data_IF_324822965319
#
_entry.id   IF_324822965319
#
_cell.length_a   1.000
_cell.length_b   1.000
_cell.length_c   1.000
_cell.angle_alpha   90.00
_cell.angle_beta   90.00
_cell.angle_gamma   90.00
#
_symmetry.space_group_name_H-M   'P 1'
#
loop_
_entity.id
_entity.type
_entity.pdbx_description
1 polymer ?
#
# COMPACT_ATOMS: atom_id res chain seq x y z
N UNK A 1 16.10 8.55 18.57
CA UNK A 1 14.81 9.19 17.65
C UNK A 1 15.37 10.13 16.99
N UNK A 2 15.74 11.18 17.46
CA UNK A 2 15.69 12.82 16.45
C UNK A 2 16.54 12.35 15.35
N UNK A 3 18.14 11.91 15.48
CA UNK A 3 18.96 11.49 15.08
C UNK A 3 18.22 10.44 13.70
N UNK A 4 17.91 9.52 13.47
CA UNK A 4 16.99 8.53 13.01
C UNK A 4 16.08 9.01 12.04
N UNK A 5 15.25 10.20 12.95
CA UNK A 5 14.47 10.47 11.93
C UNK A 5 14.97 12.15 10.76
N UNK A 6 15.75 12.77 11.33
CA UNK A 6 16.40 13.59 10.50
C UNK A 6 18.07 13.08 9.62
N UNK A 7 17.98 12.29 9.75
CA UNK A 7 19.20 11.33 8.73
C UNK A 7 18.17 10.31 8.04
N UNK A 8 16.95 10.61 8.19
CA UNK A 8 15.57 9.49 7.31
C UNK A 8 16.02 7.97 7.09
N UNK A 9 16.79 7.28 8.45
CA UNK A 9 16.75 6.22 8.82
C UNK A 9 15.53 5.65 9.50
N UNK A 10 15.67 4.21 8.81
CA UNK A 10 14.01 3.56 9.72
C UNK A 10 14.72 2.71 10.72
N UNK A 11 13.43 3.75 11.85
CA UNK A 11 13.90 3.20 13.42
C UNK A 11 13.11 2.15 13.74
N UNK A 12 13.99 1.29 13.90
CA UNK A 12 13.91 -0.01 14.81
C UNK A 12 13.72 0.06 16.24
N UNK A 13 12.85 0.19 17.18
CA UNK A 13 12.71 0.27 18.98
C UNK A 13 12.74 -0.57 19.28
N UNK A 14 13.70 -1.26 20.10
CA UNK A 14 13.73 -1.91 21.34
C UNK A 14 13.22 -1.37 22.21
N UNK A 15 11.76 -1.85 22.54
CA UNK A 15 10.63 -1.06 23.93
C UNK A 15 11.34 -2.20 25.43
N UNK A 16 11.92 -3.33 25.05
CA UNK A 16 12.75 -4.10 26.11
C UNK A 16 13.54 -3.39 26.42
N UNK A 17 14.01 -2.26 26.13
CA UNK A 17 15.44 -1.14 26.67
C UNK A 17 14.97 0.21 26.65
N UNK A 18 13.98 0.20 26.19
CA UNK A 18 13.66 2.13 26.14
C UNK A 18 11.87 2.16 25.88
N UNK A 19 11.16 2.50 26.44
CA UNK A 19 9.96 2.52 26.10
C UNK A 19 9.64 4.56 25.59
N UNK A 20 10.60 5.35 25.59
CA UNK A 20 9.97 7.03 26.10
C UNK A 20 9.92 7.79 25.11
N UNK A 21 9.46 6.99 23.90
CA UNK A 21 9.11 7.35 22.76
C UNK A 21 8.01 6.50 21.89
N UNK A 22 6.89 7.09 21.41
CA UNK A 22 5.91 6.47 20.42
C UNK A 22 6.62 6.26 18.55
N UNK A 23 7.58 6.73 18.32
CA UNK A 23 8.26 6.70 16.81
C UNK A 23 9.48 5.31 16.88
N UNK A 24 9.23 5.29 15.33
CA UNK A 24 9.69 4.03 14.86
C UNK A 24 9.30 2.54 14.97
N UNK A 25 9.46 1.27 14.78
CA UNK A 25 8.89 0.38 14.89
C UNK A 25 8.95 -0.38 15.91
N UNK A 26 8.21 -1.03 16.72
CA UNK A 26 8.21 -1.60 18.03
C UNK A 26 8.68 -3.19 18.00
N UNK A 27 9.87 -3.37 18.57
CA UNK A 27 10.03 -4.67 18.97
C UNK A 27 10.18 -5.15 20.93
N UNK A 28 9.26 -6.33 21.08
CA UNK A 28 9.47 -6.48 22.44
C UNK A 28 10.11 -7.10 23.01
N UNK A 29 10.88 -8.23 21.98
CA UNK A 29 12.06 -9.07 22.53
C UNK A 29 13.25 -8.84 21.81
N UNK A 30 14.53 -8.90 21.51
CA UNK A 30 15.75 -9.03 21.15
C UNK A 30 15.82 -9.99 19.53
N UNK A 31 14.72 -11.52 19.62
CA UNK A 31 14.30 -12.21 19.01
C UNK A 31 13.95 -11.53 17.90
N UNK A 32 12.52 -11.01 18.11
CA UNK A 32 11.97 -10.07 17.32
C UNK A 32 12.41 -9.33 16.10
N UNK A 33 13.28 -8.61 16.77
CA UNK A 33 14.52 -7.35 16.23
C UNK A 33 15.21 -8.36 15.10
N UNK A 34 15.82 -9.86 15.97
CA UNK A 34 17.03 -10.22 15.29
C UNK A 34 16.35 -11.20 13.92
N UNK A 35 15.16 -11.04 14.08
CA UNK A 35 14.51 -11.61 12.90
C UNK A 35 13.90 -11.13 12.01
N UNK A 36 13.36 -9.85 12.16
CA UNK A 36 12.82 -8.64 11.23
C UNK A 36 14.31 -8.05 10.66
N UNK A 37 15.46 -8.03 11.22
CA UNK A 37 16.45 -8.26 10.63
C UNK A 37 16.38 -8.77 9.58
N UNK A 38 17.33 -10.22 9.95
CA UNK A 38 17.69 -11.42 9.30
C UNK A 38 16.92 -11.79 8.05
N UNK A 39 15.48 -11.48 8.23
CA UNK A 39 14.50 -11.70 6.93
C UNK A 39 14.18 -10.76 6.45
N UNK A 40 13.91 -9.44 6.77
CA UNK A 40 13.68 -8.85 5.98
C UNK A 40 14.67 -7.31 5.27
N UNK A 41 15.81 -7.29 6.27
CA UNK A 41 16.63 -5.65 6.04
C UNK A 41 17.60 -6.41 4.93
N UNK A 42 18.36 -7.88 4.67
CA UNK A 42 18.61 -8.35 4.18
C UNK A 42 18.52 -8.63 2.18
N UNK A 43 17.73 -8.38 2.36
CA UNK A 43 16.87 -8.56 0.61
C UNK A 43 17.75 -7.67 -0.28
N UNK A 44 17.47 -8.57 -1.45
CA UNK A 44 18.94 -7.74 -2.36
C UNK A 44 17.64 -7.84 -3.47
N UNK A 45 16.20 -8.19 -3.35
CA UNK A 45 15.17 -8.12 -4.74
C UNK A 45 13.68 -7.48 -4.17
N UNK A 46 13.53 -6.63 -4.62
CA UNK A 46 12.46 -5.61 -3.67
C UNK A 46 11.24 -5.64 -3.72
N UNK A 47 10.83 -5.32 -5.58
CA UNK A 47 9.70 -5.28 -6.38
C UNK A 47 9.77 -6.56 -7.37
N UNK A 48 8.73 -7.21 -7.77
CA UNK A 48 8.50 -7.98 -8.81
C UNK A 48 7.87 -7.30 -9.68
N UNK A 49 7.23 -6.42 -9.26
CA UNK A 49 6.82 -5.05 -10.83
C UNK A 49 6.80 -3.60 -10.15
N UNK A 50 7.30 -3.66 -11.11
CA UNK A 50 7.60 -1.77 -11.60
C UNK A 50 6.81 -1.19 -12.21
N UNK A 51 6.13 -0.34 -12.55
CA UNK A 51 5.70 0.81 -13.67
C UNK A 51 5.98 2.02 -13.58
N UNK A 52 6.45 2.94 -14.21
CA UNK A 52 7.32 4.11 -14.28
C UNK A 52 6.88 5.05 -15.76
N UNK A 53 5.73 5.80 -15.85
CA UNK A 53 5.85 5.88 -17.15
C UNK A 53 4.68 7.16 -17.03
N UNK A 54 5.33 8.06 -17.45
CA UNK A 54 5.08 9.82 -16.92
C UNK A 54 4.75 9.59 -15.37
N UNK A 55 3.64 10.59 -14.89
CA UNK A 55 2.92 10.63 -14.18
C UNK A 55 2.30 9.36 -13.25
N UNK A 56 2.61 8.35 -13.89
CA UNK A 56 2.03 7.37 -13.14
C UNK A 56 3.06 6.21 -12.76
N UNK A 57 3.23 5.52 -11.44
CA UNK A 57 4.15 5.18 -10.95
C UNK A 57 3.66 4.21 -9.68
N UNK A 58 3.60 2.79 -9.92
CA UNK A 58 3.17 1.61 -8.90
C UNK A 58 4.13 0.46 -9.15
N UNK A 59 4.43 -0.23 -7.91
CA UNK A 59 5.25 -0.92 -7.40
C UNK A 59 4.42 -2.03 -6.68
N UNK A 60 4.61 -3.46 -6.94
CA UNK A 60 4.33 -4.68 -5.97
C UNK A 60 5.13 -5.68 -5.59
N UNK A 61 5.30 -6.34 -4.66
CA UNK A 61 6.54 -7.22 -3.72
C UNK A 61 6.51 -8.01 -4.77
N UNK A 62 5.47 -9.43 -5.31
CA UNK A 62 5.54 -10.52 -5.54
C UNK A 62 3.49 -10.65 -6.24
N UNK A 63 3.97 -11.87 -7.41
CA UNK A 63 2.91 -12.23 -8.20
C UNK A 63 1.57 -12.60 -6.90
N UNK A 64 0.74 -12.69 -7.31
CA UNK A 64 -0.76 -13.17 -6.51
C UNK A 64 -1.17 -14.08 -7.01
N UNK A 65 -1.02 -15.57 -6.74
CA UNK A 65 -2.26 -16.74 -7.39
C UNK A 65 -2.47 -17.52 -6.66
N UNK A 66 -3.55 -18.14 -5.97
CA UNK A 66 -4.04 -18.94 -4.86
C UNK A 66 -4.34 -20.48 -5.76
N UNK A 67 -3.81 -20.40 -7.38
CA UNK A 67 -3.90 -21.79 -8.10
C UNK A 67 -2.94 -22.16 -8.49
N UNK A 68 -1.58 -21.32 -8.68
CA UNK A 68 -0.37 -21.39 -9.38
C UNK A 68 0.49 -22.04 -8.00
N UNK A 69 1.01 -23.17 -8.31
CA UNK A 69 1.65 -23.71 -6.87
C UNK A 69 2.53 -23.21 -6.44
N UNK A 70 3.79 -22.45 -7.51
CA UNK A 70 4.83 -21.53 -7.04
C UNK A 70 4.72 -20.62 -6.44
N UNK A 71 3.25 -20.16 -6.64
CA UNK A 71 2.73 -18.68 -5.52
C UNK A 71 1.82 -18.87 -4.67
N UNK A 72 1.50 -20.13 -4.57
CA UNK A 72 0.17 -20.47 -3.86
C UNK A 72 0.32 -20.32 -2.31
N UNK A 73 1.49 -20.27 -2.06
CA UNK A 73 1.76 -20.58 -0.36
C UNK A 73 1.77 -19.18 0.37
N UNK A 74 2.69 -18.52 -0.10
CA UNK A 74 2.24 -16.86 0.03
C UNK A 74 1.37 -16.78 -0.61
N UNK A 75 0.63 -16.66 -1.31
CA UNK A 75 -0.84 -15.68 -2.04
C UNK A 75 -1.69 -16.04 -0.69
N UNK A 76 -1.89 -17.47 -0.23
CA UNK A 76 -2.83 -17.62 0.88
C UNK A 76 -2.51 -17.06 1.95
N UNK A 77 -1.26 -16.84 2.76
CA UNK A 77 -0.70 -16.74 3.70
C UNK A 77 -1.20 -14.72 3.65
N UNK A 78 -0.53 -14.25 2.54
CA UNK A 78 -0.87 -12.45 2.41
C UNK A 78 -2.51 -12.27 2.33
N UNK A 79 -3.01 -13.04 1.72
CA UNK A 79 -4.73 -13.11 1.70
C UNK A 79 -5.37 -13.42 3.03
N UNK A 80 -4.76 -13.60 3.92
CA UNK A 80 -5.58 -14.60 5.39
C UNK A 80 -4.72 -13.25 6.28
N UNK A 81 -3.14 -12.49 5.86
CA UNK A 81 -3.12 -11.41 6.44
C UNK A 81 -3.39 -10.24 6.45
N UNK A 82 -4.21 -10.08 4.97
CA UNK A 82 -4.45 -9.10 4.45
C UNK A 82 -6.17 -8.87 4.91
N UNK A 83 -7.04 -9.86 4.62
CA UNK A 83 -8.46 -10.23 5.01
C UNK A 83 -8.91 -10.37 6.63
N UNK A 84 -8.07 -11.05 6.89
CA UNK A 84 -8.42 -11.71 8.08
C UNK A 84 -7.84 -11.27 9.37
N UNK A 85 -6.48 -10.91 9.39
CA UNK A 85 -5.60 -10.09 10.26
C UNK A 85 -4.74 -11.80 10.86
N UNK A 86 -5.09 -13.05 10.26
CA UNK A 86 -4.42 -14.23 10.52
C UNK A 86 -3.49 -14.43 9.69
N UNK A 87 -2.16 -15.49 9.62
CA UNK A 87 -0.92 -15.46 9.49
C UNK A 87 0.05 -14.47 9.76
N UNK A 88 0.65 -13.94 9.00
CA UNK A 88 2.51 -13.54 9.68
C UNK A 88 1.87 -11.90 8.86
N UNK A 89 0.89 -11.15 9.77
CA UNK A 89 0.73 -10.03 8.82
C UNK A 89 2.30 -8.99 9.49
N UNK A 90 3.32 -9.30 10.66
CA UNK A 90 4.49 -8.52 10.64
C UNK A 90 5.38 -8.52 9.39
N UNK A 91 5.69 -10.03 8.71
CA UNK A 91 6.02 -9.79 7.66
C UNK A 91 5.67 -9.50 6.82
N UNK A 92 4.72 -9.06 6.36
CA UNK A 92 3.87 -8.51 4.83
C UNK A 92 4.28 -6.76 5.61
N UNK A 93 4.10 -6.75 6.47
CA UNK A 93 4.45 -5.37 6.68
C UNK A 93 5.45 -4.84 6.52
N UNK A 94 6.58 -5.69 7.43
CA UNK A 94 7.87 -5.59 7.06
C UNK A 94 8.33 -5.66 5.90
N UNK A 95 8.03 -6.60 4.78
CA UNK A 95 8.60 -6.60 3.71
C UNK A 95 8.32 -5.63 2.71
N UNK A 96 6.93 -4.70 3.19
CA UNK A 96 6.53 -3.44 2.30
C UNK A 96 7.29 -2.50 2.89
N UNK A 97 7.31 -2.42 4.51
CA UNK A 97 8.26 -0.97 5.09
C UNK A 97 9.41 -1.22 4.32
N UNK A 98 10.25 -2.71 4.79
CA UNK A 98 12.02 -2.77 4.02
C UNK A 98 11.96 -2.49 2.77
N UNK A 99 10.95 -2.66 1.97
CA UNK A 99 11.29 -2.49 0.32
C UNK A 99 10.91 -0.91 -0.01
N UNK A 100 9.71 -0.29 0.77
CA UNK A 100 9.95 1.05 0.13
C UNK A 100 11.41 1.52 0.72
N UNK A 101 11.46 1.71 2.11
CA UNK A 101 13.14 2.13 2.80
C UNK A 101 14.20 2.41 1.78
N UNK A 102 14.57 0.72 1.06
CA UNK A 102 15.83 0.45 0.55
C UNK A 102 15.75 0.95 -0.95
N UNK A 103 14.38 1.36 -1.62
CA UNK A 103 13.82 1.65 -2.56
C UNK A 103 14.33 3.02 -2.79
N UNK A 104 14.27 3.91 -1.60
CA UNK A 104 14.09 5.06 -1.53
C UNK A 104 12.60 5.90 -1.86
N UNK A 105 11.77 5.24 -1.90
CA UNK A 105 10.03 5.77 -1.76
C UNK A 105 9.97 6.88 -0.88
N UNK A 106 10.71 6.60 0.29
CA UNK A 106 10.34 7.69 1.78
C UNK A 106 10.57 8.76 1.31
N UNK A 107 11.77 9.08 0.70
CA UNK A 107 12.06 10.55 -0.03
C UNK A 107 10.98 11.60 -0.33
N UNK A 108 10.91 10.49 -2.06
CA UNK A 108 9.80 11.40 -3.02
C UNK A 108 8.50 11.50 -2.45
N UNK A 109 8.11 11.07 -1.20
CA UNK A 109 6.45 11.52 -0.89
C UNK A 109 6.78 12.33 0.27
N UNK A 110 5.20 13.34 0.43
CA UNK A 110 5.05 13.89 1.64
C UNK A 110 3.68 13.62 2.19
N UNK A 111 2.94 12.54 1.78
CA UNK A 111 1.92 12.09 2.66
C UNK A 111 1.75 10.56 1.72
N UNK A 112 0.79 9.80 3.13
CA UNK A 112 0.77 8.43 3.25
C UNK A 112 -0.37 7.88 3.68
N UNK A 113 -1.01 7.20 2.68
CA UNK A 113 -2.59 7.01 2.73
C UNK A 113 -2.83 5.33 2.27
N UNK A 114 -4.02 5.08 3.18
CA UNK A 114 -4.73 3.41 2.82
C UNK A 114 -5.34 3.59 1.80
N UNK A 115 -5.40 2.60 0.82
CA UNK A 115 -6.72 2.41 0.14
C UNK A 115 -7.96 2.04 1.20
N UNK A 116 -9.53 2.86 1.13
CA UNK A 116 -10.33 2.12 1.91
C UNK A 116 -11.32 0.85 1.86
N UNK A 117 -11.46 -0.11 2.34
CA UNK A 117 -12.13 -1.40 2.52
C UNK A 117 -13.40 -1.02 1.80
N UNK A 118 -13.59 -2.09 1.33
CA UNK A 118 -14.87 -2.34 0.24
C UNK A 118 -16.54 -1.42 0.41
N UNK A 119 -16.75 -1.30 2.22
CA UNK A 119 -17.62 -0.90 3.21
C UNK A 119 -17.18 0.27 3.58
N UNK A 120 -18.44 1.45 3.70
CA UNK A 120 -17.60 2.02 4.60
C UNK A 120 -17.77 1.82 5.90
N UNK A 121 -16.44 2.61 6.44
CA UNK A 121 -15.72 2.59 7.84
C UNK A 121 -14.98 1.15 7.97
N UNK A 122 -14.83 0.66 6.91
CA UNK A 122 -13.89 -0.76 6.74
C UNK A 122 -12.59 -0.70 6.37
N UNK A 123 -11.32 -0.46 7.46
CA UNK A 123 -10.16 -0.38 6.74
C UNK A 123 -9.46 -1.74 7.13
N UNK A 124 -7.81 -1.70 7.30
CA UNK A 124 -7.10 -2.67 8.06
C UNK A 124 -6.13 -2.02 9.01
N UNK A 125 -6.75 -1.92 10.35
CA UNK A 125 -6.10 -0.93 11.41
C UNK A 125 -4.59 -1.45 11.47
N UNK A 126 -4.01 -2.93 11.67
CA UNK A 126 -2.64 -2.96 11.37
C UNK A 126 -1.93 -2.18 10.37
N UNK A 127 -2.26 -2.26 9.08
CA UNK A 127 -1.26 -1.73 7.97
C UNK A 127 -1.37 -0.34 8.20
N UNK A 128 -2.81 0.20 8.64
CA UNK A 128 -2.54 1.53 9.16
C UNK A 128 -1.71 2.27 10.25
N UNK A 129 -1.78 1.34 10.85
CA UNK A 129 -0.64 1.36 12.36
C UNK A 129 1.04 1.64 11.73
N UNK A 130 1.35 0.95 10.87
CA UNK A 130 2.10 0.61 10.52
C UNK A 130 2.93 1.84 9.31
N UNK A 131 1.82 2.20 8.11
CA UNK A 131 2.21 2.76 7.26
C UNK A 131 1.93 4.71 8.39
N UNK A 132 1.33 4.55 9.44
CA UNK A 132 1.39 6.01 10.42
C UNK A 132 2.73 5.39 11.27
N UNK A 133 3.23 4.44 11.46
CA UNK A 133 4.93 4.51 12.02
C UNK A 133 5.55 4.95 11.00
N UNK A 134 5.92 4.29 9.70
CA UNK A 134 6.53 4.56 8.64
C UNK A 134 6.39 6.49 8.45
N UNK A 135 5.42 6.87 7.96
CA UNK A 135 5.39 7.84 8.22
C UNK A 135 5.85 8.54 9.32
N UNK A 136 5.75 8.81 10.19
CA UNK A 136 6.24 9.22 11.65
C UNK A 136 8.18 8.94 11.69
N UNK A 137 8.87 7.88 11.05
CA UNK A 137 10.38 7.51 10.74
C UNK A 137 11.12 8.74 9.90
N UNK A 138 10.04 9.01 9.00
CA UNK A 138 10.42 10.27 7.80
C UNK A 138 9.74 11.38 8.03
N UNK A 139 9.80 11.44 9.05
CA UNK A 139 8.52 13.20 9.15
C UNK A 139 7.57 13.40 7.61
N UNK A 140 6.86 12.03 7.76
CA UNK A 140 5.45 12.30 6.72
C UNK A 140 4.62 12.34 7.15
N UNK A 141 3.40 13.00 6.76
CA UNK A 141 2.00 12.73 7.28
C UNK A 141 1.14 11.70 6.99
N UNK A 142 0.66 10.92 7.43
CA UNK A 142 -0.06 9.67 7.83
C UNK A 142 -1.56 10.17 7.15
N UNK A 143 -2.52 10.35 6.18
CA UNK A 143 -3.68 10.61 6.31
C UNK A 143 -4.70 9.59 6.19
N UNK A 144 -5.00 8.90 7.15
CA UNK A 144 -5.60 8.04 7.42
C UNK A 144 -7.41 8.23 6.67
N UNK A 145 -7.95 8.98 6.94
CA UNK A 145 -9.23 9.22 6.09
C UNK A 145 -9.34 9.75 4.94
N UNK A 146 -8.12 10.28 4.54
CA UNK A 146 -7.82 11.36 3.09
C UNK A 146 -8.88 10.97 2.29
N UNK A 147 -8.99 9.24 1.88
CA UNK A 147 -10.22 8.40 0.67
C UNK A 147 -10.90 8.18 1.96
N UNK A 148 -12.64 9.15 1.82
CA UNK A 148 -14.04 8.60 2.33
C UNK A 148 -14.71 7.75 1.10
N UNK A 149 -14.89 6.61 1.91
CA UNK A 149 -16.01 5.37 1.16
C UNK A 149 -16.96 6.03 1.52
N UNK A 150 -17.71 6.93 0.31
CA UNK A 150 -19.05 7.69 1.33
C UNK A 150 -20.38 6.95 0.86
N UNK A 151 -20.08 5.45 0.09
CA UNK A 151 -21.16 4.12 -0.37
C UNK A 151 -20.39 3.15 -0.76
N UNK A 152 -20.90 2.04 -0.24
CA UNK A 152 -20.46 0.68 -0.57
C UNK A 152 -20.30 0.22 -1.56
N UNK A 153 -18.88 -0.25 -2.14
CA UNK A 153 -18.48 -0.88 -3.33
C UNK A 153 -18.83 -2.40 -3.55
N UNK A 154 -19.46 -3.04 -4.44
CA UNK A 154 -19.68 -4.25 -4.93
C UNK A 154 -18.10 -4.76 -4.61
N UNK A 155 -18.06 -6.08 -4.32
CA UNK A 155 -17.49 -6.42 -4.04
C UNK A 155 -16.57 -7.78 -5.38
N UNK A 156 -15.52 -7.30 -5.87
CA UNK A 156 -14.94 -8.20 -7.36
C UNK A 156 -15.56 -10.00 -7.03
N UNK A 157 -15.28 -10.07 -5.82
CA UNK A 157 -15.53 -11.65 -5.45
C UNK A 157 -17.54 -12.11 -5.92
N UNK A 158 -18.04 -11.11 -5.02
CA UNK A 158 -19.24 -11.19 -5.20
C UNK A 158 -20.26 -10.43 -6.48
N UNK A 159 -19.29 -10.21 -7.16
CA UNK A 159 -19.74 -9.55 -8.35
C UNK A 159 -19.82 -10.60 -9.31
N UNK A 160 -18.76 -11.38 -9.61
CA UNK A 160 -18.34 -12.43 -10.18
C UNK A 160 -19.26 -13.59 -9.92
N UNK A 161 -19.70 -13.97 -8.97
CA UNK A 161 -20.14 -14.86 -8.20
C UNK A 161 -21.66 -14.95 -8.39
N UNK A 162 -22.20 -13.28 -8.77
CA UNK A 162 -23.44 -12.76 -9.46
C UNK A 162 -23.54 -12.63 -10.91
N UNK A 163 -22.45 -12.68 -11.55
CA UNK A 163 -22.71 -12.26 -12.96
C UNK A 163 -22.44 -11.03 -13.15
N UNK A 164 -22.23 -10.07 -12.17
CA UNK A 164 -22.47 -8.23 -12.07
C UNK A 164 -20.88 -8.08 -12.54
N UNK A 165 -20.74 -7.59 -14.32
CA UNK A 165 -19.94 -6.39 -14.77
C UNK A 165 -19.70 -5.71 -13.94
N UNK A 166 -18.31 -5.73 -13.20
CA UNK A 166 -17.89 -4.06 -12.52
C UNK A 166 -16.43 -3.38 -12.89
N UNK A 167 -16.58 -2.62 -13.80
CA UNK A 167 -14.95 -1.53 -13.82
C UNK A 167 -14.92 -0.40 -13.02
N UNK A 168 -14.40 0.70 -13.31
CA UNK A 168 -13.68 1.70 -13.08
C UNK A 168 -14.93 2.52 -11.50
N UNK A 169 -15.67 2.49 -12.33
CA UNK A 169 -17.60 3.09 -12.00
C UNK A 169 -17.06 2.43 -10.24
N UNK A 170 -17.42 1.37 -10.22
CA UNK A 170 -17.67 0.63 -8.73
C UNK A 170 -16.85 1.34 -7.87
N UNK A 171 -15.78 1.89 -8.00
CA UNK A 171 -14.54 2.59 -7.38
C UNK A 171 -14.70 4.14 -7.50
N UNK A 172 -14.60 4.72 -8.57
CA UNK A 172 -14.91 5.92 -8.82
C UNK A 172 -16.18 6.13 -8.21
N UNK A 173 -17.34 6.06 -8.33
CA UNK A 173 -18.81 6.66 -8.06
C UNK A 173 -18.28 6.44 -6.19
N UNK A 174 -17.99 5.54 -5.46
CA UNK A 174 -17.95 5.33 -3.73
C UNK A 174 -16.94 6.35 -3.45
N UNK A 175 -16.34 6.63 -3.68
CA UNK A 175 -15.36 7.42 -2.95
C UNK A 175 -14.88 8.97 -3.06
N UNK A 176 -14.49 9.79 -2.50
CA UNK A 176 -14.27 11.03 -2.55
C UNK A 176 -13.06 11.48 -1.74
N UNK A 177 -12.22 12.62 -1.59
CA UNK A 177 -11.49 12.79 -0.95
C UNK A 177 -12.31 13.63 0.42
N UNK A 178 -11.06 13.40 1.68
CA UNK A 178 -11.56 14.80 3.04
C UNK A 178 -10.79 15.46 2.44
N UNK A 179 -11.13 16.69 2.65
CA UNK A 179 -11.07 18.14 2.31
C UNK A 179 -9.48 18.60 3.38
N UNK A 180 -10.30 18.13 4.96
CA UNK A 180 -9.10 18.77 5.73
C UNK A 180 -9.03 17.26 6.50
N UNK A 181 -8.31 16.52 6.20
CA UNK A 181 -7.88 14.99 6.47
C UNK A 181 -7.01 15.05 7.73
N UNK A 182 -7.10 14.35 8.71
CA UNK A 182 -6.66 13.74 9.69
C UNK A 182 -5.23 13.48 9.90
N UNK A 183 -4.11 14.16 10.28
CA UNK A 183 -2.73 13.70 10.50
C UNK A 183 -2.55 12.61 11.47
N UNK A 184 -2.05 11.39 11.15
CA UNK A 184 -1.52 10.56 12.27
C UNK A 184 -2.87 10.44 13.17
N UNK A 185 -3.85 10.39 13.16
CA UNK A 185 -4.96 10.34 14.06
C UNK A 185 -4.63 11.44 15.17
N UNK A 186 -4.67 12.47 15.30
CA UNK A 186 -4.53 13.32 16.17
C UNK A 186 -4.89 14.81 15.71
N UNK A 187 -3.99 14.83 14.33
CA UNK A 187 -4.38 16.53 13.86
C UNK A 187 -5.19 16.64 12.44
N UNK A 188 -6.07 17.44 12.53
CA UNK A 188 -6.77 17.51 11.41
C UNK A 188 -6.02 19.24 10.78
N UNK A 189 -6.15 18.68 9.61
CA UNK A 189 -5.56 19.66 8.74
C UNK A 189 -6.62 21.26 8.57
N UNK A 190 -6.11 22.40 9.24
CA UNK A 190 -7.18 23.48 8.91
C UNK A 190 -7.23 24.00 7.38
N UNK A 191 -6.67 23.48 6.17
CA UNK A 191 -6.22 24.08 4.96
C UNK A 191 -6.09 22.34 4.37
N UNK A 192 -6.65 22.07 2.85
CA UNK A 192 -6.24 21.21 2.24
C UNK A 192 -4.92 20.93 1.99
N UNK A 193 -4.42 19.95 2.72
CA UNK A 193 -2.86 19.48 2.43
C UNK A 193 -2.63 19.33 0.58
N UNK A 194 -3.00 19.05 0.00
CA UNK A 194 -2.41 17.96 -1.08
C UNK A 194 -3.11 19.59 -2.22
N UNK A 195 -1.64 19.68 -3.05
CA UNK A 195 -1.15 20.73 -3.87
C UNK A 195 -0.40 19.97 -4.89
N UNK A 196 -0.31 20.90 -6.04
CA UNK A 196 0.83 21.13 -6.65
C UNK A 196 1.96 20.85 -6.06
N UNK A 197 3.31 19.79 -6.24
CA UNK A 197 4.22 19.93 -5.50
C UNK A 197 3.95 18.68 -4.92
N UNK A 198 2.97 18.40 -4.13
CA UNK A 198 2.84 17.29 -3.27
C UNK A 198 2.73 16.16 -3.81
N UNK A 199 3.44 14.79 -3.45
CA UNK A 199 3.15 13.21 -4.05
C UNK A 199 2.73 12.61 -2.72
N UNK A 200 1.57 11.69 -2.80
CA UNK A 200 1.14 10.48 -2.00
C UNK A 200 1.45 9.29 -2.10
N UNK A 201 1.55 9.07 -1.30
CA UNK A 201 1.97 7.22 -1.28
C UNK A 201 1.04 6.80 -0.74
N UNK A 202 0.43 5.76 -1.86
CA UNK A 202 -0.96 5.27 -2.02
C UNK A 202 -0.45 3.90 -1.87
N UNK A 203 -1.80 2.97 -0.64
CA UNK A 203 -0.82 1.65 -0.34
C UNK A 203 -2.48 0.96 -0.24
N UNK A 204 -2.31 -0.24 -0.92
CA UNK A 204 -3.60 -1.05 -0.93
C UNK A 204 -2.58 -3.12 -0.96
N UNK A 205 -3.61 -3.49 -0.29
CA UNK A 205 -3.26 -5.21 -0.48
C UNK A 205 -3.06 -6.11 -1.63
N UNK A 206 -4.28 -5.90 -2.67
CA UNK A 206 -3.74 -6.65 -3.77
C UNK A 206 -4.18 -6.23 -4.80
N UNK A 207 -3.22 -5.85 -5.65
CA UNK A 207 -3.72 -4.99 -7.00
C UNK A 207 -4.47 -6.29 -8.29
N UNK A 208 -5.55 -6.06 -8.71
CA UNK A 208 -5.92 -6.83 -9.58
C UNK A 208 -5.97 -6.61 -11.26
N UNK A 209 -7.13 -5.28 -11.36
CA UNK A 209 -7.10 -5.00 -12.51
C UNK A 209 -6.51 -3.15 -12.07
N UNK A 210 -6.13 -2.49 -10.80
CA UNK A 210 -5.82 -1.68 -10.50
C UNK A 210 -6.74 -0.37 -10.02
N UNK A 211 -8.37 -1.16 -10.37
CA UNK A 211 -9.28 -0.04 -10.62
C UNK A 211 -9.36 0.69 -8.92
N UNK A 212 -9.55 0.28 -7.91
CA UNK A 212 -9.08 0.92 -6.72
C UNK A 212 -8.20 2.32 -6.02
N UNK A 213 -6.62 1.89 -6.80
CA UNK A 213 -5.47 2.65 -7.17
C UNK A 213 -6.05 3.74 -8.25
N UNK A 214 -6.49 3.59 -8.72
CA UNK A 214 -6.33 4.45 -10.28
C UNK A 214 -7.57 5.46 -9.92
N UNK A 215 -8.74 4.77 -9.65
CA UNK A 215 -10.10 5.68 -8.36
C UNK A 215 -9.92 6.85 -7.99
N UNK A 216 -8.46 6.17 -6.92
CA UNK A 216 -8.12 7.23 -5.79
C UNK A 216 -6.95 7.80 -6.26
N UNK A 217 -5.97 7.70 -7.55
CA UNK A 217 -5.25 8.18 -7.91
C UNK A 217 -5.67 9.87 -8.79
N UNK A 218 -7.14 9.57 -9.07
CA UNK A 218 -7.89 10.44 -10.07
C UNK A 218 -8.40 11.26 -9.37
N UNK A 219 -8.58 11.08 -8.11
CA UNK A 219 -9.26 11.69 -7.27
C UNK A 219 -7.94 13.17 -6.72
N UNK A 220 -6.88 12.48 -6.23
CA UNK A 220 -5.72 13.07 -5.77
C UNK A 220 -4.91 13.85 -6.91
N UNK A 221 -5.09 13.29 -8.17
CA UNK A 221 -4.44 14.25 -8.93
C UNK A 221 -4.98 15.44 -9.56
N UNK A 222 -6.66 15.08 -9.05
CA UNK A 222 -7.22 16.86 -9.46
C UNK A 222 -6.90 17.91 -7.95
N UNK A 223 -6.09 17.39 -7.18
CA UNK A 223 -5.80 18.56 -6.59
C UNK A 223 -4.31 19.37 -6.72
N UNK A 224 -3.78 18.70 -7.98
CA UNK A 224 -2.59 18.45 -8.28
C UNK A 224 -1.59 18.30 -7.72
N UNK A 225 -1.86 17.19 -6.78
CA UNK A 225 -1.07 16.12 -6.31
C UNK A 225 -0.32 14.91 -7.03
N UNK A 226 0.89 14.79 -6.96
CA UNK A 226 1.58 13.06 -7.87
C UNK A 226 0.46 12.19 -6.55
N UNK A 227 0.97 10.59 -6.90
CA UNK A 227 0.49 9.79 -6.50
C UNK A 227 1.80 8.06 -6.86
N UNK A 228 2.42 8.06 -5.74
CA UNK A 228 2.89 6.65 -6.30
C UNK A 228 2.30 5.59 -5.47
N UNK A 229 1.68 4.52 -5.85
CA UNK A 229 1.04 3.14 -5.70
C UNK A 229 1.93 1.72 -5.16
N UNK A 230 1.82 1.74 -4.12
CA UNK A 230 2.14 0.47 -3.80
C UNK A 230 1.17 -0.28 -3.41
N UNK A 231 1.14 -1.81 -3.51
CA UNK A 231 0.61 -2.99 -3.17
C UNK A 231 2.03 -4.38 -2.56
N UNK A 232 1.11 -5.12 -1.82
CA UNK A 232 1.68 -6.39 -1.12
C UNK A 232 1.92 -7.30 -2.80
N UNK A 233 0.60 -7.61 -3.32
CA UNK A 233 0.53 -8.39 -4.26
C UNK A 233 -0.12 -7.64 -5.43
N UNK A 234 0.39 -8.66 -6.82
CA UNK A 234 0.14 -8.11 -8.14
C UNK A 234 -0.71 -9.43 -8.57
N UNK A 235 -1.90 -9.36 -8.87
CA UNK A 235 -2.45 -10.48 -9.43
C UNK A 235 -1.94 -11.30 -10.66
N UNK A 236 -1.97 -12.14 -11.09
CA UNK A 236 -1.23 -13.07 -12.45
C UNK A 236 -1.95 -12.39 -13.61
N UNK A 237 -1.24 -12.36 -14.53
CA UNK A 237 -2.20 -12.23 -16.11
C UNK A 237 -3.24 -11.18 -15.81
N UNK A 238 -3.06 -10.51 -14.85
CA UNK A 238 -3.87 -9.16 -15.26
C UNK A 238 -3.59 -7.72 -15.23
N UNK A 239 -4.09 -7.46 -16.28
CA UNK A 239 -3.04 -5.74 -16.99
C UNK A 239 -3.97 -4.95 -15.53
N UNK A 240 -2.75 -3.73 -15.26
CA UNK A 240 -3.85 -2.84 -14.97
C UNK A 240 -4.18 -1.72 -15.89
N UNK A 241 -5.44 -1.09 -15.52
CA UNK A 241 -6.09 -0.24 -16.80
C UNK A 241 -6.33 0.66 -15.99
N UNK A 242 -5.32 2.05 -16.67
CA UNK A 242 -5.36 3.79 -16.46
C UNK A 242 -6.75 3.87 -17.49
N UNK A 243 -7.77 4.89 -16.67
CA UNK A 243 -8.48 5.88 -17.06
C UNK A 243 -7.81 6.96 -17.85
N UNK A 244 -8.72 7.70 -19.16
CA UNK A 244 -7.92 8.68 -19.66
C UNK A 244 -8.71 9.83 -17.83
N UNK A 245 -8.19 11.47 -18.93
CA UNK A 245 -8.65 12.38 -17.98
C UNK A 245 -10.13 12.29 -17.50
N UNK A 246 -9.86 12.62 -16.64
CA UNK A 246 -11.81 12.97 -16.01
C UNK A 246 -12.19 14.36 -16.25
N UNK A 247 -13.31 14.76 -16.78
CA UNK A 247 -13.61 15.79 -16.81
C UNK A 247 -13.41 16.90 -15.58
N UNK A 248 -13.64 18.44 -15.20
CA UNK A 248 -13.87 18.56 -14.52
C UNK A 248 -14.70 18.36 -13.11
N UNK A 249 -14.41 18.45 -11.65
CA UNK A 249 -14.68 17.88 -10.48
C UNK A 249 -14.29 18.19 -9.35
N UNK A 250 -15.25 18.65 -8.59
CA UNK A 250 -14.23 18.39 -7.03
C UNK A 250 -14.07 17.73 -6.14
N UNK A 251 -12.78 16.90 -6.04
CA UNK A 251 -12.29 15.43 -5.74
C UNK A 251 -13.08 16.05 -4.14
N UNK A 252 -13.68 16.74 -3.43
CA UNK A 252 -14.10 16.60 -2.44
C UNK A 252 -15.53 16.37 -1.90
N UNK A 253 -15.94 16.15 -3.60
CA UNK A 253 -17.69 15.58 -2.90
C UNK A 253 -17.85 14.40 -3.84
N UNK A 254 -19.09 13.42 -3.75
CA UNK A 254 -19.17 12.62 -4.15
C UNK A 254 -19.65 12.98 -5.52
N UNK A 255 -18.93 12.14 -6.55
CA UNK A 255 -19.22 12.41 -8.06
C UNK A 255 -19.71 10.92 -8.79
N UNK A 256 -20.61 11.42 -10.00
CA UNK A 256 -21.43 10.43 -10.48
C UNK A 256 -20.43 10.46 -11.84
N UNK A 257 -19.49 9.23 -12.06
CA UNK A 257 -19.07 9.40 -13.87
C UNK A 257 -19.83 8.52 -14.88
N UNK A 258 -20.33 8.70 -15.43
CA UNK A 258 -21.15 8.09 -16.52
C UNK A 258 -20.58 7.64 -17.74
N UNK A 259 -19.39 8.64 -17.97
CA UNK A 259 -18.34 8.19 -19.26
C UNK A 259 -17.21 8.23 -18.84
N UNK A 260 -16.67 6.94 -18.44
CA UNK A 260 -15.23 6.71 -18.68
C UNK A 260 -14.45 6.01 -19.46
N UNK A 261 -13.33 6.44 -19.88
CA UNK A 261 -12.64 6.12 -21.02
C UNK A 261 -11.02 5.30 -20.64
N UNK A 262 -10.91 3.76 -21.04
CA UNK A 262 -9.50 3.38 -20.81
C UNK A 262 -8.54 3.69 -21.76
N UNK A 263 -7.46 5.30 -21.36
CA UNK A 263 -6.09 5.86 -21.66
C UNK A 263 -5.01 4.64 -22.44
N UNK A 264 -4.85 4.05 -20.90
CA UNK A 264 -3.76 3.06 -21.33
C UNK A 264 -3.94 1.72 -20.17
N UNK A 265 -3.24 0.73 -21.30
CA UNK A 265 -3.42 -0.44 -19.76
C UNK A 265 -1.87 -1.00 -19.81
N UNK A 266 -1.41 -1.28 -18.77
CA UNK A 266 -0.43 -1.87 -18.65
C UNK A 266 -0.49 -3.70 -18.33
N UNK A 267 0.56 -4.11 -19.49
CA UNK A 267 0.20 -5.30 -19.32
C UNK A 267 1.06 -6.05 -18.36
N UNK A 268 0.18 -7.37 -17.56
CA UNK A 268 0.97 -7.88 -16.32
C UNK A 268 2.44 -8.36 -17.27
N UNK A 269 2.98 -9.15 -17.90
CA UNK A 269 4.17 -9.61 -18.24
C UNK A 269 5.33 -8.56 -18.96
N UNK A 270 4.89 -7.62 -19.47
CA UNK A 270 5.56 -6.10 -19.81
C UNK A 270 6.11 -5.48 -18.85
N UNK A 271 5.76 -5.43 -17.31
CA UNK A 271 5.94 -4.92 -16.33
C UNK A 271 6.64 -5.50 -15.25
N UNK A 272 6.90 -7.36 -15.64
CA UNK A 272 7.22 -7.83 -14.44
C UNK A 272 8.28 -7.40 -14.60
N UNK A 273 9.45 -7.27 -13.71
CA UNK A 273 10.87 -6.51 -13.52
C UNK A 273 11.61 -7.90 -13.16
N UNK A 274 11.16 -8.37 -11.99
CA UNK A 274 12.09 -9.46 -11.00
C UNK A 274 11.42 -10.47 -10.61
N UNK A 275 11.68 -11.70 -11.48
CA UNK A 275 11.55 -13.15 -11.07
C UNK A 275 11.80 -13.75 -9.88
N UNK A 276 13.20 -13.26 -9.29
CA UNK A 276 14.11 -12.88 -7.82
C UNK A 276 13.21 -12.68 -6.92
N UNK A 277 12.56 -11.54 -7.02
CA UNK A 277 11.79 -10.96 -5.79
C UNK A 277 11.06 -11.53 -5.68
N UNK A 278 10.04 -12.59 -6.10
CA UNK A 278 8.79 -13.55 -5.43
C UNK A 278 10.10 -14.57 -4.85
N UNK A 279 10.58 -15.19 -5.50
CA UNK A 279 11.64 -16.27 -4.98
C UNK A 279 11.65 -15.99 -4.09
N UNK A 280 12.60 -15.11 -3.78
CA UNK A 280 13.43 -14.43 -2.58
C UNK A 280 12.35 -14.13 -1.17
N UNK A 281 11.30 -13.59 -1.59
CA UNK A 281 10.32 -13.14 -1.13
C UNK A 281 9.52 -14.24 -0.35
N UNK A 282 9.46 -15.64 -0.98
CA UNK A 282 8.91 -16.97 -0.52
C UNK A 282 9.89 -17.13 0.68
N UNK A 283 11.02 -17.67 0.17
CA UNK A 283 12.36 -18.15 1.18
C UNK A 283 12.47 -17.12 2.06
N UNK A 284 12.05 -16.46 2.24
CA UNK A 284 11.91 -14.97 3.42
C UNK A 284 11.09 -15.49 4.51
N UNK A 285 9.64 -15.54 3.64
CA UNK A 285 8.30 -15.83 4.05
C UNK A 285 8.67 -17.00 5.01
N UNK A 286 9.32 -18.47 4.86
CA UNK A 286 9.74 -19.73 5.54
C UNK A 286 10.83 -19.57 5.85
N UNK A 287 11.48 -18.80 6.02
CA UNK A 287 12.93 -18.27 7.29
C UNK A 287 12.24 -17.58 8.41
N UNK A 288 11.65 -16.82 8.19
CA UNK A 288 10.71 -16.13 9.02
C UNK A 288 9.88 -16.63 9.82
N UNK A 289 9.28 -17.69 9.84
CA UNK A 289 8.27 -18.90 10.12
C UNK A 289 9.44 -19.61 11.02
N UNK A 290 9.81 -19.92 10.49
CA UNK A 290 11.06 -21.25 11.13
C UNK A 290 12.16 -20.60 11.82
N UNK A 291 12.42 -19.53 11.86
CA UNK A 291 13.65 -18.39 12.71
C UNK A 291 13.52 -18.91 13.69
N UNK A 292 14.82 -18.95 14.05
CA UNK A 292 15.41 -19.55 15.40
C UNK A 292 16.63 -18.63 15.92
N UNK A 293 17.17 -18.79 17.17
CA UNK A 293 18.70 -18.10 17.40
C UNK A 293 19.74 -19.01 16.30
N UNK A 294 20.56 -18.18 15.73
CA UNK A 294 22.23 -18.80 15.12
C UNK A 294 22.53 -19.31 16.70
N UNK A 295 22.94 -20.77 16.09
CA UNK A 295 23.86 -21.35 17.40
C UNK A 295 25.45 -20.73 17.15
#
# INVERSE_FOLDING_TARGET
MRTAVNGKILFLRATWYSNNTTYGFEFSQPKELARFIDTLCLREHFWSHEIKDGDFEYYALAPFSTLKAEFKKYSENARAAAKFGHGDVDFWLGALVTSMYFTGIHERIDFIAAYPGHKVGVGNDKMNDDLMTFGKCFNKGYLHDLIERHSDAIKSQTARQRGIAIDHHNQLNTIRLKKFPTKNYNRVYQSAPLRTGKTVLLVDDICTKGWSLEAARKYIERTGAKTIMVTWLKTINTNIQCIARTGDFDPYKATIFSNIRIDKIYNYHAYHVDGAASEELTEQLQQYIDWDWPE
#
